data_IF_861145206064
#
_entry.id   IF_861145206064
#
_cell.length_a   1.000
_cell.length_b   1.000
_cell.length_c   1.000
_cell.angle_alpha   90.00
_cell.angle_beta   90.00
_cell.angle_gamma   90.00
#
_symmetry.space_group_name_H-M   'P 1'
#
loop_
_entity.id
_entity.type
_entity.pdbx_description
1 polymer ?
#
# COMPACT_ATOMS: atom_id res chain seq x y z
N UNK A 1 -34.79 41.89 -37.61
CA UNK A 1 -34.00 41.54 -37.79
C UNK A 1 -33.29 40.33 -36.86
N UNK A 2 -34.12 38.79 -36.27
CA UNK A 2 -33.55 38.57 -34.94
C UNK A 2 -32.33 37.89 -35.06
N UNK A 3 -31.11 37.91 -34.18
CA UNK A 3 -30.59 37.66 -33.73
C UNK A 3 -30.62 36.70 -32.35
N UNK A 4 -31.15 35.56 -32.02
CA UNK A 4 -31.86 35.19 -30.91
C UNK A 4 -31.25 33.27 -30.99
N UNK A 5 -30.33 33.27 -30.74
CA UNK A 5 -29.79 31.50 -30.58
C UNK A 5 -28.24 31.58 -29.92
N UNK A 6 -28.28 30.68 -29.30
CA UNK A 6 -27.08 30.24 -29.26
C UNK A 6 -26.84 30.27 -27.30
N UNK A 7 -27.31 30.11 -26.22
CA UNK A 7 -27.29 30.00 -24.96
C UNK A 7 -27.36 28.21 -24.74
N UNK A 8 -28.19 26.97 -25.44
CA UNK A 8 -28.38 26.08 -25.12
C UNK A 8 -27.38 25.20 -26.11
N UNK A 9 -27.30 25.55 -27.13
CA UNK A 9 -26.76 24.81 -28.22
C UNK A 9 -25.02 24.23 -28.00
N UNK A 10 -24.46 25.72 -27.50
CA UNK A 10 -22.58 25.35 -27.39
C UNK A 10 -22.48 24.50 -25.89
N UNK A 11 -23.64 24.08 -25.09
CA UNK A 11 -23.90 23.53 -24.02
C UNK A 11 -23.83 21.97 -24.72
N UNK A 12 -24.24 21.52 -25.35
CA UNK A 12 -24.91 20.37 -25.93
C UNK A 12 -23.17 19.48 -26.49
N UNK A 13 -23.06 19.86 -27.18
CA UNK A 13 -21.38 19.38 -27.58
C UNK A 13 -20.42 19.73 -26.60
N UNK A 14 -20.18 20.61 -25.46
CA UNK A 14 -19.46 20.82 -24.47
C UNK A 14 -19.36 19.50 -23.15
N UNK A 15 -21.22 19.21 -23.23
CA UNK A 15 -21.30 17.99 -22.52
C UNK A 15 -21.18 16.69 -23.03
N UNK A 16 -21.37 16.83 -23.78
CA UNK A 16 -21.01 15.31 -25.16
C UNK A 16 -19.45 15.28 -25.00
N UNK A 17 -19.11 16.15 -25.09
CA UNK A 17 -17.23 15.78 -24.91
C UNK A 17 -17.21 15.86 -23.56
N UNK A 18 -17.82 15.89 -22.75
CA UNK A 18 -17.37 16.06 -20.69
C UNK A 18 -17.74 14.27 -20.55
N UNK A 19 -18.75 13.78 -21.16
CA UNK A 19 -19.38 12.45 -21.05
C UNK A 19 -18.28 11.60 -21.72
N UNK A 20 -18.13 12.11 -22.68
CA UNK A 20 -16.71 10.96 -23.38
C UNK A 20 -15.65 11.19 -22.85
N UNK A 21 -15.18 12.55 -22.21
CA UNK A 21 -13.81 11.90 -21.56
C UNK A 21 -13.85 11.36 -20.02
N UNK A 22 -14.78 11.38 -19.45
CA UNK A 22 -15.08 10.80 -17.80
C UNK A 22 -15.39 9.26 -18.54
N UNK A 23 -16.08 8.93 -19.70
CA UNK A 23 -16.22 7.37 -20.10
C UNK A 23 -14.87 6.94 -20.61
N UNK A 24 -14.10 7.57 -21.69
CA UNK A 24 -12.74 7.13 -21.54
C UNK A 24 -11.80 7.39 -20.37
N UNK A 25 -11.92 8.19 -19.56
CA UNK A 25 -11.42 7.91 -18.15
C UNK A 25 -11.91 6.75 -17.12
N UNK A 26 -12.40 6.52 -17.17
CA UNK A 26 -13.41 5.68 -16.51
C UNK A 26 -12.55 4.01 -17.01
N UNK A 27 -12.51 3.72 -18.10
CA UNK A 27 -11.38 2.85 -18.87
C UNK A 27 -10.41 3.08 -18.80
N UNK A 28 -9.42 4.40 -19.51
CA UNK A 28 -8.01 4.48 -18.98
C UNK A 28 -6.96 3.85 -17.92
N UNK A 29 -8.64 4.83 -16.86
CA UNK A 29 -7.39 4.49 -15.65
C UNK A 29 -6.91 3.28 -14.60
N UNK A 30 -8.00 2.41 -14.87
CA UNK A 30 -7.98 1.20 -14.34
C UNK A 30 -7.05 0.50 -14.97
N UNK A 31 -6.80 0.75 -16.45
CA UNK A 31 -5.81 0.42 -17.55
C UNK A 31 -4.70 0.50 -17.08
N UNK A 32 -4.55 1.31 -17.37
CA UNK A 32 -3.20 2.43 -16.53
C UNK A 32 -2.96 1.46 -15.08
N UNK A 33 -3.50 1.52 -13.98
CA UNK A 33 -3.21 0.82 -13.29
C UNK A 33 -3.19 -0.62 -13.36
N UNK A 34 -3.83 -1.34 -13.53
CA UNK A 34 -2.88 -2.88 -14.39
C UNK A 34 -1.77 -2.84 -15.15
N UNK A 35 -1.32 -2.07 -16.07
CA UNK A 35 0.03 -1.71 -16.17
C UNK A 35 1.18 -1.64 -15.50
N UNK A 36 0.63 -1.07 -14.41
CA UNK A 36 1.77 -0.46 -13.67
C UNK A 36 1.75 -1.75 -12.10
N UNK A 37 0.77 -2.92 -12.50
CA UNK A 37 1.29 -4.13 -11.48
C UNK A 37 1.76 -5.06 -12.13
N UNK A 38 3.18 -5.31 -12.46
CA UNK A 38 4.07 -7.02 -12.80
C UNK A 38 4.05 -7.47 -11.99
N UNK A 39 4.03 -8.69 -11.27
CA UNK A 39 3.77 -9.70 -10.63
C UNK A 39 5.40 -10.72 -10.81
N UNK A 40 6.27 -10.32 -10.21
CA UNK A 40 7.36 -11.61 -10.11
C UNK A 40 6.79 -12.42 -9.74
N UNK A 41 7.15 -14.06 -10.64
CA UNK A 41 6.80 -15.20 -10.24
C UNK A 41 6.88 -15.50 -8.56
N UNK A 42 6.36 -16.20 -7.64
CA UNK A 42 7.27 -16.65 -6.33
C UNK A 42 7.94 -17.79 -6.46
N UNK A 43 8.81 -17.36 -5.92
CA UNK A 43 9.77 -18.45 -5.57
C UNK A 43 9.76 -19.81 -4.95
N UNK A 44 10.57 -20.60 -4.39
CA UNK A 44 9.96 -21.62 -4.19
C UNK A 44 10.41 -21.45 -2.75
N UNK A 45 11.36 -20.29 -2.06
CA UNK A 45 11.76 -20.30 -0.73
C UNK A 45 11.89 -18.74 -1.11
N UNK A 46 11.89 -18.32 0.42
CA UNK A 46 12.37 -16.30 0.65
C UNK A 46 12.72 -16.55 1.97
N UNK A 47 13.46 -15.44 2.40
CA UNK A 47 14.03 -15.58 3.61
C UNK A 47 13.26 -14.95 4.18
N UNK A 48 12.32 -13.93 3.62
CA UNK A 48 11.10 -12.81 4.38
C UNK A 48 10.12 -12.33 3.23
N UNK A 49 9.06 -12.35 4.05
CA UNK A 49 7.52 -11.72 3.16
C UNK A 49 7.93 -10.75 3.72
N UNK A 50 7.82 -8.97 3.01
CA UNK A 50 7.93 -7.67 3.38
C UNK A 50 6.73 -7.13 3.76
N UNK A 51 5.38 -6.82 4.30
CA UNK A 51 4.51 -6.10 4.53
C UNK A 51 4.95 -4.35 4.47
N UNK A 52 5.20 -4.03 3.23
CA UNK A 52 4.83 -2.15 3.12
C UNK A 52 4.08 -1.64 3.84
N UNK A 53 3.72 0.11 3.94
CA UNK A 53 3.18 0.38 4.19
C UNK A 53 1.97 1.01 3.34
N UNK A 54 0.70 0.98 3.53
CA UNK A 54 -0.76 1.12 2.76
C UNK A 54 -1.82 -0.04 3.04
N UNK A 55 -2.72 -0.23 2.20
CA UNK A 55 -3.74 -0.84 2.50
C UNK A 55 -3.37 -1.93 3.35
N UNK A 56 -3.84 -1.95 4.76
CA UNK A 56 -3.36 -3.44 5.63
C UNK A 56 -4.37 -4.48 5.47
N UNK A 57 -5.36 -4.51 4.96
CA UNK A 57 -6.61 -5.75 4.91
C UNK A 57 -6.33 -6.88 3.64
N UNK A 58 -5.90 -5.94 2.83
CA UNK A 58 -4.92 -6.81 1.14
C UNK A 58 -3.89 -7.51 2.14
N UNK A 59 -3.00 -6.65 2.74
CA UNK A 59 -1.68 -7.41 2.68
C UNK A 59 -1.47 -8.12 3.71
N UNK A 60 -2.19 -7.60 4.48
CA UNK A 60 -1.75 -8.60 5.93
C UNK A 60 -2.72 -10.40 5.78
N UNK A 61 -3.49 -10.31 4.80
CA UNK A 61 -4.52 -11.35 4.29
C UNK A 61 -3.22 -12.32 3.06
N UNK A 62 -2.71 -11.44 2.46
CA UNK A 62 -1.93 -12.46 1.53
C UNK A 62 -0.55 -12.80 1.96
N UNK A 63 -0.04 -11.86 3.07
CA UNK A 63 1.39 -12.17 3.82
C UNK A 63 1.36 -13.67 4.30
N UNK A 64 -0.39 -13.41 5.39
CA UNK A 64 -0.36 -14.34 6.32
C UNK A 64 -0.69 -15.54 5.73
N UNK A 65 -1.44 -16.16 4.34
CA UNK A 65 -1.17 -17.12 2.87
C UNK A 65 0.10 -17.59 2.48
N UNK A 66 1.00 -16.28 2.31
CA UNK A 66 2.56 -16.78 2.21
C UNK A 66 3.18 -17.32 3.43
N UNK A 67 2.63 -16.98 4.67
CA UNK A 67 3.68 -17.70 5.35
C UNK A 67 2.91 -18.73 5.99
N UNK A 68 1.73 -19.26 5.72
CA UNK A 68 1.11 -20.24 6.19
C UNK A 68 1.62 -21.41 4.87
N UNK A 69 1.58 -21.23 3.68
CA UNK A 69 2.45 -22.03 2.65
C UNK A 69 3.64 -22.12 2.71
N UNK A 70 4.01 -21.46 3.71
CA UNK A 70 5.96 -21.86 4.20
C UNK A 70 6.79 -21.24 3.19
N UNK A 71 6.37 -20.58 2.73
CA UNK A 71 7.03 -19.76 1.62
C UNK A 71 7.97 -18.94 2.25
N UNK A 72 8.01 -18.27 3.11
CA UNK A 72 9.65 -17.77 4.44
C UNK A 72 9.02 -17.71 5.78
N UNK A 73 10.17 -18.29 6.54
CA UNK A 73 9.98 -17.87 8.04
C UNK A 73 9.64 -17.21 8.98
N UNK A 74 9.63 -15.84 8.11
CA UNK A 74 9.29 -14.38 8.98
C UNK A 74 8.61 -13.34 8.05
N UNK A 75 7.62 -12.79 8.82
CA UNK A 75 6.91 -11.69 8.01
C UNK A 75 7.68 -10.24 9.05
N UNK A 76 8.38 -9.26 7.97
CA UNK A 76 8.82 -8.05 8.11
C UNK A 76 7.56 -6.61 7.92
N UNK A 77 6.98 -6.04 8.66
CA UNK A 77 6.62 -5.07 8.57
C UNK A 77 7.49 -3.61 8.75
N UNK A 78 7.16 -2.68 7.50
CA UNK A 78 7.62 -1.27 7.53
C UNK A 78 6.66 -0.58 8.76
N UNK A 79 7.04 0.88 8.99
CA UNK A 79 6.90 1.48 9.89
C UNK A 79 6.44 2.84 9.55
N UNK A 80 5.44 3.12 9.45
CA UNK A 80 5.12 4.62 8.98
C UNK A 80 5.67 5.80 9.40
N UNK A 81 5.38 7.11 8.73
CA UNK A 81 5.80 8.44 9.31
C UNK A 81 4.42 8.77 10.22
N UNK A 82 4.03 9.34 11.63
CA UNK A 82 2.83 9.80 12.01
C UNK A 82 2.47 10.66 11.28
N UNK A 83 0.74 10.55 12.05
CA UNK A 83 -0.21 11.22 11.11
C UNK A 83 0.42 12.58 11.47
N UNK A 84 -0.24 14.08 10.21
CA UNK A 84 -0.36 15.44 10.96
C UNK A 84 -1.80 14.73 12.19
N UNK A 85 -1.06 15.41 13.42
CA UNK A 85 -1.86 15.58 14.89
C UNK A 85 -1.23 14.71 15.66
N UNK A 86 -0.86 13.38 15.75
CA UNK A 86 -0.35 12.66 16.41
C UNK A 86 0.24 12.75 17.54
N UNK A 87 0.95 13.99 17.23
CA UNK A 87 1.71 14.54 18.56
C UNK A 87 1.15 15.33 19.72
N UNK A 88 0.36 16.04 18.68
CA UNK A 88 -1.05 16.57 19.01
C UNK A 88 -2.32 15.99 20.19
N UNK A 89 -2.31 14.82 20.12
CA UNK A 89 -3.44 14.29 20.50
C UNK A 89 -2.51 13.37 22.03
N UNK A 90 -1.33 12.81 21.34
CA UNK A 90 -0.23 12.41 22.56
C UNK A 90 -0.23 13.35 23.87
N UNK A 91 -0.03 14.52 23.18
CA UNK A 91 0.16 15.74 23.82
C UNK A 91 -0.98 15.56 25.29
N UNK A 92 -2.30 15.43 24.85
CA UNK A 92 -3.39 15.25 25.38
C UNK A 92 -4.14 13.88 25.98
N UNK A 93 -2.64 12.85 26.03
CA UNK A 93 -3.28 11.34 26.51
C UNK A 93 -3.67 10.37 25.49
N UNK A 94 -3.90 10.74 24.38
CA UNK A 94 -4.29 10.25 23.42
C UNK A 94 -3.83 9.36 22.17
N UNK A 95 -3.33 8.41 22.42
CA UNK A 95 -2.53 7.32 21.82
C UNK A 95 -3.64 6.43 20.69
N UNK A 96 -3.62 7.03 19.24
CA UNK A 96 -4.10 5.58 18.18
C UNK A 96 -3.15 4.97 18.08
N UNK A 97 -3.43 3.76 17.62
CA UNK A 97 -2.67 2.52 17.30
C UNK A 97 -1.97 3.02 15.86
N UNK A 98 -0.69 2.72 15.58
CA UNK A 98 0.04 3.05 14.53
C UNK A 98 -0.44 1.69 13.53
N UNK A 99 -0.17 2.34 12.18
CA UNK A 99 -0.67 1.27 10.95
C UNK A 99 0.45 0.06 10.98
N UNK A 100 1.61 0.01 11.83
CA UNK A 100 2.10 -1.06 11.89
C UNK A 100 1.98 -2.04 13.21
N UNK A 101 1.07 -1.43 13.95
CA UNK A 101 1.07 -1.79 15.35
C UNK A 101 -0.83 -2.49 14.90
N UNK A 102 -1.25 -2.22 14.19
CA UNK A 102 -2.55 -2.92 13.51
C UNK A 102 -2.36 -4.13 12.61
N UNK A 103 -0.99 -3.61 11.55
CA UNK A 103 -1.00 -4.79 10.44
C UNK A 103 -0.04 -6.16 11.66
N UNK A 104 0.79 -5.92 12.66
CA UNK A 104 0.92 -7.22 13.62
C UNK A 104 0.17 -7.71 13.92
N UNK A 105 -1.06 -6.94 14.69
CA UNK A 105 -2.25 -7.51 15.15
C UNK A 105 -3.30 -8.47 14.34
N UNK A 106 -3.21 -7.68 13.19
CA UNK A 106 -3.81 -9.10 11.87
C UNK A 106 -3.04 -10.36 11.59
N UNK A 107 -1.91 -9.79 11.55
CA UNK A 107 -0.95 -11.15 11.17
C UNK A 107 -1.26 -12.15 12.55
N UNK A 108 -0.69 -11.73 13.22
CA UNK A 108 -0.99 -11.98 14.94
C UNK A 108 -2.21 -13.17 14.26
N UNK A 109 -3.62 -12.70 14.65
CA UNK A 109 -5.08 -12.89 14.53
C UNK A 109 -4.91 -13.79 13.02
N UNK A 110 -4.65 -13.90 12.32
CA UNK A 110 -4.06 -14.69 11.21
C UNK A 110 -3.32 -15.78 11.31
N UNK A 111 -2.66 -16.02 12.46
CA UNK A 111 -1.70 -17.11 13.46
C UNK A 111 -0.11 -17.00 12.85
N UNK A 112 0.01 -15.87 12.11
CA UNK A 112 1.34 -15.58 12.33
C UNK A 112 1.98 -15.13 13.75
N UNK A 113 3.06 -16.43 14.13
CA UNK A 113 3.43 -15.93 15.44
C UNK A 113 4.48 -15.12 15.86
N UNK A 114 3.91 -14.73 16.78
CA UNK A 114 4.42 -12.96 17.24
C UNK A 114 6.14 -13.06 16.86
N UNK A 115 6.46 -14.22 17.24
CA UNK A 115 8.12 -14.45 17.28
C UNK A 115 8.75 -14.32 15.59
N UNK A 116 7.76 -14.55 14.45
CA UNK A 116 7.95 -14.65 13.45
C UNK A 116 7.39 -13.35 12.50
N UNK A 117 6.89 -12.21 13.18
CA UNK A 117 6.99 -10.95 12.99
C UNK A 117 8.21 -9.50 13.36
N UNK A 118 8.79 -9.33 12.36
CA UNK A 118 9.91 -8.28 12.52
C UNK A 118 9.55 -7.21 12.38
N UNK A 119 9.03 -6.41 13.21
CA UNK A 119 9.10 -4.53 12.64
C UNK A 119 10.35 -3.69 12.93
N UNK A 120 10.17 -3.19 11.59
CA UNK A 120 11.52 -2.11 11.48
C UNK A 120 11.21 -0.89 12.51
N UNK A 121 12.43 -0.62 12.99
CA UNK A 121 12.44 0.28 14.31
C UNK A 121 12.68 1.94 13.47
N UNK A 122 12.84 2.09 12.36
CA UNK A 122 13.08 3.25 11.54
C UNK A 122 11.88 3.43 10.65
N UNK A 123 11.27 4.40 11.03
CA UNK A 123 10.12 5.34 10.24
C UNK A 123 10.38 5.63 8.81
N UNK A 124 9.09 5.11 7.88
CA UNK A 124 9.55 5.68 6.43
C UNK A 124 8.61 6.86 6.19
N UNK A 125 8.95 7.48 5.02
CA UNK A 125 8.77 8.97 4.89
C UNK A 125 8.07 8.94 3.71
N UNK A 126 8.85 7.82 2.56
CA UNK A 126 8.67 7.88 1.27
C UNK A 126 8.76 6.65 0.68
N UNK A 127 8.33 5.96 -0.35
CA UNK A 127 8.42 4.68 -1.01
C UNK A 127 9.90 4.20 -1.59
N UNK A 128 10.86 5.40 -1.46
CA UNK A 128 12.06 4.87 -1.68
C UNK A 128 12.83 5.09 -0.39
N UNK A 129 12.13 6.05 0.70
CA UNK A 129 13.04 5.50 1.75
C UNK A 129 12.33 4.37 2.66
N UNK A 130 11.29 3.91 2.43
CA UNK A 130 10.98 2.38 2.71
C UNK A 130 11.77 1.44 2.17
N UNK A 131 11.68 1.30 0.82
CA UNK A 131 12.91 0.49 0.12
C UNK A 131 13.94 0.30 0.35
N UNK A 132 14.89 1.43 0.60
CA UNK A 132 16.16 1.79 1.86
C UNK A 132 16.30 1.31 2.61
N UNK A 133 15.13 1.23 3.65
CA UNK A 133 15.30 0.38 4.80
C UNK A 133 14.53 -0.82 4.75
N UNK A 134 14.27 -1.47 3.99
CA UNK A 134 14.11 -3.02 3.98
C UNK A 134 15.63 -3.71 3.53
N UNK A 135 16.26 -2.54 2.85
CA UNK A 135 17.68 -3.16 1.78
C UNK A 135 18.37 -3.16 2.51
N UNK A 136 18.50 -2.05 3.72
CA UNK A 136 19.75 -2.09 4.89
C UNK A 136 19.33 -3.24 6.18
N UNK A 137 17.99 -3.63 6.36
CA UNK A 137 17.91 -4.46 7.30
C UNK A 137 17.99 -6.20 6.14
N UNK A 138 17.50 -6.14 5.19
CA UNK A 138 18.45 -7.42 4.42
C UNK A 138 19.78 -7.71 4.46
N UNK A 139 20.55 -6.56 3.93
CA UNK A 139 22.19 -6.83 3.87
C UNK A 139 22.48 -6.64 5.42
N UNK A 140 22.12 -6.28 6.28
CA UNK A 140 22.71 -6.45 7.81
C UNK A 140 22.09 -7.79 8.46
N UNK A 141 21.13 -8.81 8.18
CA UNK A 141 20.60 -10.11 8.01
C UNK A 141 20.90 -11.19 7.13
N UNK A 142 22.02 -10.57 5.81
CA UNK A 142 22.44 -11.56 5.07
C UNK A 142 21.53 -12.24 4.32
N UNK A 143 20.26 -11.25 3.95
CA UNK A 143 19.19 -12.33 3.46
C UNK A 143 19.35 -12.11 1.76
N UNK A 144 19.30 -12.73 1.10
CA UNK A 144 19.26 -12.92 -0.50
C UNK A 144 17.56 -12.73 -1.38
N UNK A 145 17.14 -13.40 -0.65
CA UNK A 145 15.42 -12.74 -1.18
C UNK A 145 13.80 -12.69 -0.29
N UNK A 146 13.68 -11.86 -0.97
CA UNK A 146 12.57 -11.34 -0.07
C UNK A 146 11.47 -11.34 -1.04
N UNK A 147 10.34 -11.60 -0.42
CA UNK A 147 9.00 -11.01 -1.16
C UNK A 147 8.20 -9.70 -0.65
N UNK A 148 7.58 -9.00 -1.48
CA UNK A 148 7.85 -7.69 -1.50
C UNK A 148 5.85 -7.39 -1.46
#
# INVERSE_FOLDING_TARGET
MPCAMRGTEMRRPLVAVLVLAIALAMVALPLAGRLLVVADPLPASADAIVVLAGSIPTRVLEAGDLYRSGLAPRVVITRERLLRGDAALRARGVRLPESDELTRAALEQLGVPARAIVRLRRRTRSTENEARTVARWACAHRLHRLVI
#
